data_IF_489000094073
#
_entry.id   IF_489000094073
#
_cell.length_a   1.000
_cell.length_b   1.000
_cell.length_c   1.000
_cell.angle_alpha   90.00
_cell.angle_beta   90.00
_cell.angle_gamma   90.00
#
_symmetry.space_group_name_H-M   'P 1'
#
loop_
_entity.id
_entity.type
_entity.pdbx_description
1 polymer ?
#
# COMPACT_ATOMS: atom_id res chain seq x y z
N UNK A 1 31.36 29.54 -11.37
CA UNK A 1 32.37 30.01 -10.73
C UNK A 1 32.41 29.89 -9.12
N UNK A 2 31.86 30.03 -8.15
CA UNK A 2 32.04 30.22 -6.82
C UNK A 2 31.89 28.94 -6.40
N UNK A 3 30.75 27.64 -6.98
CA UNK A 3 30.60 26.26 -6.67
C UNK A 3 31.98 25.55 -7.36
N UNK A 4 32.45 26.09 -8.27
CA UNK A 4 34.00 25.22 -8.98
C UNK A 4 34.68 25.53 -8.00
N UNK A 5 34.56 26.38 -7.44
CA UNK A 5 35.93 26.18 -6.24
C UNK A 5 35.17 25.60 -4.87
N UNK A 6 34.30 25.52 -4.82
CA UNK A 6 33.39 24.60 -3.79
C UNK A 6 33.74 23.47 -4.19
N UNK A 7 34.22 22.99 -5.26
CA UNK A 7 33.89 21.58 -5.55
C UNK A 7 35.45 21.02 -6.00
N UNK A 8 36.52 21.47 -5.52
CA UNK A 8 37.72 21.37 -4.70
C UNK A 8 37.67 20.82 -3.45
N UNK A 9 36.73 21.30 -2.96
CA UNK A 9 36.46 20.91 -0.80
C UNK A 9 35.92 19.64 -0.75
N UNK A 10 36.12 18.54 0.14
CA UNK A 10 35.29 17.54 0.70
C UNK A 10 33.92 18.45 1.44
N UNK A 11 32.80 17.25 0.34
CA UNK A 11 31.73 18.36 0.89
C UNK A 11 31.11 17.41 1.38
N UNK A 12 31.62 16.17 1.74
CA UNK A 12 30.84 14.48 2.03
C UNK A 12 29.42 14.60 3.39
N UNK A 13 30.19 15.64 4.19
CA UNK A 13 29.40 15.48 5.36
C UNK A 13 29.27 16.92 5.74
N UNK A 14 29.63 18.16 4.78
CA UNK A 14 29.90 19.80 4.59
C UNK A 14 29.04 19.86 3.62
N UNK A 15 28.32 21.28 3.90
CA UNK A 15 28.03 22.19 2.94
C UNK A 15 29.00 23.78 3.18
N UNK A 16 29.60 23.97 1.98
CA UNK A 16 30.02 24.90 1.92
C UNK A 16 29.06 26.02 1.31
N UNK A 17 28.93 26.78 2.50
CA UNK A 17 28.44 28.48 1.60
C UNK A 17 29.67 29.46 1.89
N UNK A 18 29.50 30.41 1.00
CA UNK A 18 30.29 31.48 1.04
C UNK A 18 29.84 32.48 1.74
N UNK A 19 30.99 33.17 2.86
CA UNK A 19 30.73 34.26 3.32
C UNK A 19 31.04 35.57 3.14
N UNK A 20 32.23 35.60 2.43
CA UNK A 20 32.88 36.98 2.45
C UNK A 20 33.91 36.82 0.74
N UNK A 21 33.66 37.45 -0.30
CA UNK A 21 34.70 37.83 -1.28
C UNK A 21 35.38 39.10 -0.95
N UNK A 22 36.54 39.51 -1.29
CA UNK A 22 37.72 39.91 -0.79
C UNK A 22 37.33 40.95 -1.98
N UNK A 23 37.43 40.26 -3.30
CA UNK A 23 37.13 41.58 -4.05
C UNK A 23 36.78 40.30 -5.12
N UNK A 24 36.13 41.56 -6.10
CA UNK A 24 35.24 41.13 -7.29
C UNK A 24 35.63 42.03 -8.55
N UNK A 25 36.05 41.53 -9.79
CA UNK A 25 36.35 42.32 -10.88
C UNK A 25 35.39 42.19 -12.06
N UNK A 26 34.58 42.77 -12.72
CA UNK A 26 33.85 42.57 -14.14
C UNK A 26 34.10 43.58 -14.43
N UNK A 27 34.60 42.82 -15.77
CA UNK A 27 34.98 43.68 -17.49
C UNK A 27 33.89 43.25 -18.36
N UNK A 28 32.50 43.90 -18.20
CA UNK A 28 32.08 43.60 -19.94
C UNK A 28 32.18 43.18 -20.74
N UNK A 29 33.32 44.40 -21.23
CA UNK A 29 33.76 44.61 -22.38
C UNK A 29 34.46 43.42 -22.95
N UNK A 30 35.76 43.17 -21.83
CA UNK A 30 36.18 42.31 -22.26
C UNK A 30 35.66 40.89 -22.15
N UNK A 31 34.40 40.64 -21.45
CA UNK A 31 33.72 39.39 -21.29
C UNK A 31 33.36 39.08 -22.71
N UNK A 32 32.37 40.31 -23.12
CA UNK A 32 32.07 40.06 -24.54
C UNK A 32 32.88 39.67 -25.85
N UNK A 33 34.26 40.13 -25.56
CA UNK A 33 35.21 40.42 -26.92
C UNK A 33 35.50 38.05 -26.69
N UNK A 34 35.18 38.09 -25.73
CA UNK A 34 35.84 36.29 -25.42
C UNK A 34 34.70 35.29 -25.87
N UNK A 35 33.39 35.86 -26.25
CA UNK A 35 31.98 35.23 -26.60
C UNK A 35 32.05 34.88 -27.99
N UNK A 36 32.89 35.59 -29.37
CA UNK A 36 33.05 35.47 -30.41
C UNK A 36 34.10 34.37 -30.65
N UNK A 37 34.61 34.02 -29.84
CA UNK A 37 35.87 32.97 -30.21
C UNK A 37 35.64 31.51 -29.87
N UNK A 38 34.44 31.21 -29.41
CA UNK A 38 33.73 29.63 -28.66
C UNK A 38 33.14 29.35 -29.62
N UNK A 39 32.95 28.45 -30.62
CA UNK A 39 31.93 27.68 -31.40
C UNK A 39 30.64 27.75 -31.16
N UNK A 40 29.89 27.42 -32.18
CA UNK A 40 28.48 27.86 -32.04
C UNK A 40 27.56 26.40 -31.19
N UNK A 41 28.74 25.78 -31.14
CA UNK A 41 28.14 24.33 -30.12
C UNK A 41 28.83 24.48 -29.18
N UNK A 42 29.42 24.97 -28.49
CA UNK A 42 29.89 25.29 -27.32
C UNK A 42 30.26 26.59 -26.64
N UNK A 43 29.11 27.28 -26.46
CA UNK A 43 28.69 28.32 -25.19
C UNK A 43 29.51 28.22 -23.85
N UNK A 44 30.32 27.40 -23.44
CA UNK A 44 31.06 27.14 -22.11
C UNK A 44 31.92 28.87 -22.05
N UNK A 45 32.11 29.31 -21.02
CA UNK A 45 33.66 30.07 -20.86
C UNK A 45 33.90 28.99 -19.78
N UNK A 46 35.66 28.92 -20.57
CA UNK A 46 36.07 28.06 -18.95
C UNK A 46 36.68 28.84 -17.83
N UNK A 47 35.94 28.36 -16.82
CA UNK A 47 36.75 28.71 -15.36
C UNK A 47 38.03 27.87 -14.53
N UNK A 48 38.91 28.82 -14.32
CA UNK A 48 39.82 28.35 -13.60
C UNK A 48 40.14 28.57 -12.39
N UNK A 49 40.49 27.69 -11.72
CA UNK A 49 40.33 28.20 -9.84
C UNK A 49 42.05 28.16 -10.04
N UNK A 50 42.57 29.26 -8.79
CA UNK A 50 44.53 29.38 -8.85
C UNK A 50 44.24 29.44 -7.30
N UNK A 51 44.51 28.28 -7.00
CA UNK A 51 44.52 28.05 -5.08
C UNK A 51 45.76 28.78 -4.53
N UNK A 52 46.80 28.94 -5.54
CA UNK A 52 48.34 29.51 -4.82
C UNK A 52 47.55 31.14 -4.83
N UNK A 53 46.84 31.43 -6.25
CA UNK A 53 46.62 32.87 -5.99
C UNK A 53 45.19 33.55 -5.10
N UNK A 54 44.34 32.55 -4.70
CA UNK A 54 43.24 32.69 -3.91
C UNK A 54 42.35 33.27 -4.97
N UNK A 55 42.36 32.80 -6.33
CA UNK A 55 41.64 33.80 -7.63
C UNK A 55 40.30 32.59 -8.46
N UNK A 56 39.46 32.75 -8.73
CA UNK A 56 38.78 32.45 -10.03
C UNK A 56 38.18 33.50 -11.07
N UNK A 57 39.01 32.94 -12.25
CA UNK A 57 38.97 33.65 -13.33
C UNK A 57 37.96 33.02 -14.58
N UNK A 58 37.06 33.74 -15.01
CA UNK A 58 36.29 33.27 -16.25
C UNK A 58 35.94 34.42 -16.81
N UNK A 59 35.97 34.30 -18.22
CA UNK A 59 35.98 35.20 -19.08
C UNK A 59 36.49 37.53 -18.66
N UNK A 60 35.82 37.91 -18.58
CA UNK A 60 36.13 39.40 -18.11
C UNK A 60 35.74 38.92 -16.29
N UNK A 61 35.39 38.03 -15.72
CA UNK A 61 34.81 37.87 -14.00
C UNK A 61 36.61 37.38 -13.14
N UNK A 62 37.00 38.15 -12.35
CA UNK A 62 37.88 37.88 -11.39
C UNK A 62 37.33 37.66 -9.89
N UNK A 63 37.65 36.64 -9.38
CA UNK A 63 36.94 36.63 -8.03
C UNK A 63 38.34 36.02 -7.22
N UNK A 64 38.52 37.35 -6.16
CA UNK A 64 39.65 36.97 -4.96
C UNK A 64 39.21 36.95 -4.00
N UNK A 65 39.56 35.83 -3.18
CA UNK A 65 39.89 35.98 -1.48
C UNK A 65 38.17 35.58 -0.93
N UNK A 66 37.77 33.87 -1.90
CA UNK A 66 36.63 33.25 -1.69
C UNK A 66 36.70 32.77 0.02
N UNK A 67 36.19 33.13 0.71
CA UNK A 67 35.98 32.54 1.98
C UNK A 67 34.77 31.52 2.08
N UNK A 68 35.37 30.55 2.37
CA UNK A 68 33.84 29.73 2.41
C UNK A 68 34.06 29.13 4.30
N UNK A 69 32.85 28.97 4.34
CA UNK A 69 32.40 28.48 5.76
C UNK A 69 31.54 26.94 5.85
N UNK A 70 31.88 26.21 6.72
CA UNK A 70 31.31 24.79 6.28
C UNK A 70 30.39 24.76 7.42
N UNK A 71 29.34 24.41 7.01
CA UNK A 71 27.77 24.01 7.71
C UNK A 71 27.83 22.79 7.98
N UNK A 72 27.14 21.92 9.22
CA UNK A 72 26.27 20.72 9.05
C UNK A 72 24.92 20.95 8.41
N UNK A 73 25.34 19.45 7.40
CA UNK A 73 23.95 19.08 6.98
C UNK A 73 22.93 18.72 7.80
N UNK A 74 21.72 19.71 7.57
CA UNK A 74 20.50 19.14 8.89
C UNK A 74 20.28 17.59 8.32
N UNK A 75 20.10 16.57 9.56
CA UNK A 75 19.77 15.78 9.39
C UNK A 75 18.31 15.15 8.60
N UNK A 76 18.29 14.36 7.50
CA UNK A 76 17.14 14.36 7.60
C UNK A 76 16.66 12.50 8.51
N UNK A 77 16.20 12.89 9.87
CA UNK A 77 15.70 11.94 10.29
C UNK A 77 14.55 11.14 9.75
N UNK A 78 15.12 10.19 8.55
CA UNK A 78 13.84 9.47 7.97
C UNK A 78 15.06 7.88 8.21
N UNK A 79 14.21 7.02 9.07
CA UNK A 79 14.57 5.71 9.07
C UNK A 79 13.83 4.82 8.07
N UNK A 80 14.57 4.43 7.25
CA UNK A 80 13.71 3.08 5.96
C UNK A 80 13.27 2.01 7.27
N UNK A 81 11.87 1.73 6.67
CA UNK A 81 11.14 0.64 6.89
C UNK A 81 11.47 -0.44 5.60
N UNK A 82 12.50 -1.84 6.66
CA UNK A 82 12.18 -3.16 5.65
C UNK A 82 10.97 -3.70 6.11
N UNK A 83 10.50 -4.12 4.73
CA UNK A 83 9.34 -4.86 4.92
C UNK A 83 9.66 -6.35 4.02
N UNK A 84 9.57 -7.39 4.78
CA UNK A 84 9.38 -8.67 4.36
C UNK A 84 8.16 -9.71 3.56
N UNK A 85 8.28 -9.78 2.24
CA UNK A 85 7.10 -10.70 1.83
C UNK A 85 7.40 -12.15 2.50
N UNK A 86 6.14 -12.23 2.65
CA UNK A 86 5.63 -13.63 3.48
C UNK A 86 4.69 -14.35 2.35
N UNK A 87 4.34 -15.74 2.33
CA UNK A 87 2.79 -16.62 1.83
C UNK A 87 2.31 -16.55 3.65
N UNK A 88 1.18 -16.08 3.20
CA UNK A 88 0.45 -16.28 4.54
C UNK A 88 -1.18 -16.74 4.38
N UNK A 89 -1.41 -18.02 4.48
CA UNK A 89 -2.52 -18.57 4.47
C UNK A 89 -3.31 -18.03 4.93
N UNK A 90 -4.39 -17.92 4.09
CA UNK A 90 -5.97 -17.43 4.51
C UNK A 90 -6.42 -17.69 5.58
N UNK A 91 -6.41 -19.41 5.68
CA UNK A 91 -7.33 -20.04 6.62
C UNK A 91 -6.87 -20.87 7.47
N UNK A 92 -5.94 -21.03 8.34
CA UNK A 92 -4.95 -22.14 8.91
C UNK A 92 -4.48 -21.92 10.43
N UNK A 93 -5.92 -21.04 11.13
CA UNK A 93 -5.83 -21.08 12.21
C UNK A 93 -4.48 -21.02 13.09
N UNK A 94 -3.18 -20.23 12.61
CA UNK A 94 -2.10 -20.18 12.97
C UNK A 94 -2.23 -18.77 14.10
N UNK A 95 -1.67 -19.76 15.33
CA UNK A 95 -1.29 -18.01 16.02
C UNK A 95 -0.31 -16.94 16.02
N UNK A 96 -1.38 -16.02 15.52
CA UNK A 96 -0.16 -14.51 15.00
C UNK A 96 -0.50 -13.36 16.39
N UNK A 97 0.21 -12.32 16.41
CA UNK A 97 -0.33 -11.15 17.10
C UNK A 97 -1.66 -10.61 16.74
N UNK A 98 -2.09 -9.62 17.08
CA UNK A 98 -3.55 -8.52 17.10
C UNK A 98 -2.92 -7.75 15.65
N UNK A 99 -1.71 -7.18 15.89
CA UNK A 99 -1.05 -6.41 15.02
C UNK A 99 -1.02 -6.94 13.28
N UNK A 100 0.07 -8.21 13.60
CA UNK A 100 -0.20 -8.44 12.30
C UNK A 100 -1.86 -9.38 11.45
N UNK A 101 -2.60 -9.56 12.49
CA UNK A 101 -4.09 -10.03 12.10
C UNK A 101 -4.33 -8.88 11.14
N UNK A 102 -4.42 -7.57 11.82
CA UNK A 102 -5.30 -6.08 11.62
C UNK A 102 -3.93 -5.70 10.24
N UNK A 103 -3.02 -6.22 10.27
CA UNK A 103 -2.21 -5.66 8.77
C UNK A 103 -2.35 -6.34 7.88
N UNK A 104 -2.33 -7.94 7.83
CA UNK A 104 -2.91 -8.37 6.77
C UNK A 104 -3.94 -8.14 6.17
N UNK A 105 -5.17 -8.22 7.20
CA UNK A 105 -6.53 -7.87 7.06
C UNK A 105 -6.56 -6.55 6.20
N UNK A 106 -5.78 -5.24 6.70
CA UNK A 106 -5.88 -3.99 5.80
C UNK A 106 -4.90 -4.63 4.71
N UNK A 107 -3.75 -5.05 4.66
CA UNK A 107 -3.26 -5.23 3.17
C UNK A 107 -4.66 -5.85 2.16
N UNK A 108 -5.23 -6.90 3.05
CA UNK A 108 -6.07 -7.81 1.64
C UNK A 108 -7.40 -6.95 1.40
N UNK A 109 -7.51 -5.81 2.25
CA UNK A 109 -8.43 -4.95 1.54
C UNK A 109 -8.08 -3.96 0.98
N UNK A 110 -7.17 -3.23 1.12
CA UNK A 110 -6.24 -2.24 0.00
C UNK A 110 -5.86 -2.85 -1.50
N UNK A 111 -5.71 -4.00 -1.26
CA UNK A 111 -5.14 -5.45 -2.74
C UNK A 111 -6.74 -4.67 -3.32
N UNK A 112 -7.49 -5.40 -2.57
CA UNK A 112 -9.10 -5.36 -3.75
C UNK A 112 -9.67 -3.74 -3.73
N UNK A 113 -9.38 -2.84 -2.91
CA UNK A 113 -9.66 -1.54 -3.08
C UNK A 113 -8.44 -0.71 -3.37
N UNK A 114 -8.34 0.42 -4.97
CA UNK A 114 -7.25 0.91 -4.46
C UNK A 114 -7.65 2.27 -4.35
N UNK A 115 -7.68 2.60 -2.96
CA UNK A 115 -8.37 3.49 -2.10
C UNK A 115 -7.44 3.91 -1.91
N UNK A 116 -6.83 5.89 -2.30
CA UNK A 116 -6.10 6.86 -1.24
C UNK A 116 -7.06 7.47 -0.25
N UNK A 117 -8.14 7.08 0.00
CA UNK A 117 -8.46 7.55 1.56
C UNK A 117 -9.42 6.64 1.96
N UNK A 118 -9.18 5.66 3.16
CA UNK A 118 -9.54 4.50 3.72
C UNK A 118 -10.02 4.96 4.77
N UNK A 119 -11.35 5.24 5.06
CA UNK A 119 -12.71 4.95 6.24
C UNK A 119 -12.48 3.75 6.80
N UNK A 120 -12.27 3.76 7.87
CA UNK A 120 -12.49 2.53 8.91
C UNK A 120 -13.05 2.87 10.12
N UNK A 121 -14.35 2.34 10.55
CA UNK A 121 -14.91 2.17 11.84
C UNK A 121 -14.36 1.07 12.77
N UNK A 122 -14.44 1.29 14.07
CA UNK A 122 -14.51 0.46 14.96
C UNK A 122 -15.85 0.74 16.04
N UNK A 123 -16.58 -0.29 16.28
CA UNK A 123 -17.07 -0.15 16.80
C UNK A 123 -17.55 -1.08 18.22
N UNK A 124 -17.34 -0.27 19.44
CA UNK A 124 -17.21 -1.13 21.08
C UNK A 124 -18.34 -0.62 21.56
N UNK A 125 -19.06 -1.57 21.90
CA UNK A 125 -20.43 -1.66 22.87
C UNK A 125 -19.48 -1.72 24.47
N UNK A 126 -21.05 -1.72 24.95
CA UNK A 126 -20.75 -1.66 26.47
C UNK A 126 -20.69 -2.63 26.77
N UNK A 127 -21.21 -3.82 26.58
CA UNK A 127 -20.86 -5.36 26.72
C UNK A 127 -19.80 -5.52 26.32
N UNK A 128 -19.14 -5.15 25.59
CA UNK A 128 -17.49 -5.44 25.20
C UNK A 128 -16.46 -5.61 26.41
N UNK A 129 -15.72 -6.78 26.55
CA UNK A 129 -14.85 -7.03 27.35
C UNK A 129 -13.57 -6.44 27.24
N UNK A 130 -13.28 -5.43 26.18
CA UNK A 130 -12.11 -4.74 25.33
C UNK A 130 -11.43 -3.98 26.29
N UNK A 131 -10.08 -3.98 26.25
CA UNK A 131 -9.18 -3.14 26.88
C UNK A 131 -8.31 -2.41 26.01
N UNK A 132 -8.10 -1.00 26.54
CA UNK A 132 -7.55 0.14 25.60
C UNK A 132 -6.16 -0.50 24.49
N UNK A 133 -5.67 -1.66 25.23
CA UNK A 133 -4.63 -2.04 24.26
C UNK A 133 -4.84 -3.49 23.21
N UNK A 134 -6.53 -3.52 23.33
CA UNK A 134 -7.07 -4.35 22.26
C UNK A 134 -7.38 -3.78 21.10
N UNK A 135 -8.01 -1.99 21.31
CA UNK A 135 -8.44 -1.64 20.44
C UNK A 135 -7.46 -1.77 19.03
N UNK A 136 -8.13 -1.69 18.12
CA UNK A 136 -7.91 -1.75 16.41
C UNK A 136 -7.21 -0.45 16.26
N UNK A 137 -8.07 0.53 16.30
CA UNK A 137 -7.50 1.45 15.47
C UNK A 137 -6.57 2.36 15.87
N UNK A 138 -6.09 2.23 16.87
CA UNK A 138 -4.59 2.25 17.01
C UNK A 138 -3.38 2.13 16.17
N UNK A 139 -3.99 0.44 16.06
CA UNK A 139 -2.98 -0.44 14.87
C UNK A 139 -3.31 -0.10 14.01
N UNK A 140 -4.48 0.03 13.13
CA UNK A 140 -4.77 0.55 11.77
C UNK A 140 -4.30 2.08 11.68
N UNK A 141 -4.23 3.04 12.30
CA UNK A 141 -3.49 4.02 12.29
C UNK A 141 -1.82 3.80 11.76
N UNK A 142 -1.50 3.02 12.28
CA UNK A 142 0.05 2.78 12.29
C UNK A 142 0.66 2.03 11.27
N UNK A 143 -0.86 1.46 10.68
CA UNK A 143 -0.38 0.46 9.29
C UNK A 143 -0.91 1.27 8.30
N UNK A 144 -1.37 1.84 8.25
CA UNK A 144 -2.31 2.73 7.15
C UNK A 144 -1.24 4.20 7.25
N UNK A 145 -0.41 4.65 8.00
CA UNK A 145 0.01 6.11 8.08
C UNK A 145 1.55 5.35 7.45
N UNK A 146 2.31 3.95 7.36
CA UNK A 146 3.23 3.47 7.01
C UNK A 146 3.12 3.86 5.27
N UNK A 147 1.98 4.18 4.92
CA UNK A 147 1.48 3.04 3.68
C UNK A 147 1.93 4.64 2.97
N UNK A 148 2.48 4.55 1.66
CA UNK A 148 3.03 5.70 0.73
C UNK A 148 1.11 5.98 0.34
N UNK A 149 0.86 7.56 -0.19
CA UNK A 149 -0.13 8.19 -1.16
C UNK A 149 -1.47 7.02 -0.22
N UNK A 150 -1.61 6.85 0.95
CA UNK A 150 -2.68 6.29 1.30
C UNK A 150 -3.00 7.29 2.77
N UNK A 151 -4.20 7.85 2.87
CA UNK A 151 -5.21 8.72 3.97
C UNK A 151 -5.93 7.98 4.66
N UNK A 152 -5.76 7.69 5.85
CA UNK A 152 -6.36 7.18 7.22
C UNK A 152 -7.28 7.70 7.22
N UNK A 153 -8.71 7.90 7.42
CA UNK A 153 -9.85 8.18 8.12
C UNK A 153 -10.55 7.33 8.89
N UNK A 154 -10.10 7.56 10.41
CA UNK A 154 -10.55 6.47 11.19
C UNK A 154 -11.89 7.20 12.50
N UNK A 155 -12.46 5.95 12.31
CA UNK A 155 -14.24 6.46 13.45
C UNK A 155 -13.81 5.49 14.86
N UNK A 156 -14.25 6.07 15.81
CA UNK A 156 -14.40 5.11 16.62
C UNK A 156 -15.59 5.72 17.55
N UNK A 157 -16.35 4.11 17.70
CA UNK A 157 -17.86 4.10 17.84
C UNK A 157 -17.58 3.82 19.66
N UNK A 158 -17.49 4.62 20.69
CA UNK A 158 -17.64 4.26 22.01
C UNK A 158 -18.42 5.19 23.12
N UNK A 159 -18.71 4.31 23.98
CA UNK A 159 -19.34 5.69 25.35
C UNK A 159 -18.29 6.73 25.77
N UNK A 160 -18.35 7.46 26.25
CA UNK A 160 -17.94 8.32 27.07
C UNK A 160 -17.50 7.76 28.28
N UNK A 161 -16.04 8.03 28.37
CA UNK A 161 -14.72 7.48 29.39
C UNK A 161 -14.42 5.80 29.00
N UNK A 162 -14.93 5.76 28.10
CA UNK A 162 -14.26 4.34 27.59
C UNK A 162 -12.73 3.99 27.70
N UNK A 163 -12.38 5.07 27.35
CA UNK A 163 -11.04 5.08 26.31
C UNK A 163 -10.28 6.36 26.30
N UNK A 164 -8.90 6.70 27.17
CA UNK A 164 -8.41 7.49 27.32
C UNK A 164 -7.86 8.44 26.08
N UNK A 165 -8.42 9.66 25.25
CA UNK A 165 -8.60 10.29 24.18
C UNK A 165 -6.78 10.96 23.51
N UNK A 166 -5.89 11.10 24.72
CA UNK A 166 -4.33 11.26 25.02
C UNK A 166 -3.79 9.97 24.20
N UNK A 167 -4.29 8.62 24.40
CA UNK A 167 -3.09 8.00 23.83
C UNK A 167 -3.91 7.50 22.49
N UNK A 168 -4.90 7.53 21.49
CA UNK A 168 -5.46 8.00 20.56
C UNK A 168 -4.84 8.96 19.53
N UNK A 169 -4.94 8.19 18.31
CA UNK A 169 -4.20 8.77 16.97
C UNK A 169 -4.65 10.38 16.80
N UNK A 170 -4.05 11.24 16.75
CA UNK A 170 -4.86 12.94 17.03
C UNK A 170 -5.71 12.70 15.40
N UNK A 171 -6.16 11.92 14.50
CA UNK A 171 -6.53 12.00 13.13
C UNK A 171 -8.07 11.18 13.44
N UNK A 172 -8.38 10.88 14.59
CA UNK A 172 -9.31 10.03 15.15
C UNK A 172 -11.07 10.45 15.51
N UNK A 173 -11.50 10.45 14.77
CA UNK A 173 -12.83 10.37 14.91
C UNK A 173 -13.64 10.06 16.09
N UNK A 174 -14.23 10.23 17.10
CA UNK A 174 -15.06 10.00 18.58
C UNK A 174 -16.34 9.87 18.16
N UNK A 175 -16.84 9.41 17.96
CA UNK A 175 -18.45 9.33 18.33
C UNK A 175 -19.33 8.15 18.83
N UNK A 176 -20.42 8.79 19.63
CA UNK A 176 -21.37 8.24 20.35
C UNK A 176 -22.25 7.33 19.32
N UNK A 177 -22.22 5.71 20.10
CA UNK A 177 -23.14 4.65 19.46
C UNK A 177 -24.74 5.39 19.07
N UNK A 178 -25.59 5.81 19.63
CA UNK A 178 -26.64 6.46 19.19
C UNK A 178 -26.54 7.65 17.94
N UNK A 179 -25.57 8.30 17.74
CA UNK A 179 -25.43 8.82 16.13
C UNK A 179 -25.44 8.10 15.25
N UNK A 180 -26.99 7.92 14.27
CA UNK A 180 -26.79 7.35 13.08
C UNK A 180 -25.90 7.86 12.01
N UNK A 181 -25.30 6.54 11.79
CA UNK A 181 -24.11 6.92 10.36
C UNK A 181 -24.81 6.83 9.33
N UNK A 182 -25.58 8.03 9.26
CA UNK A 182 -26.49 8.64 7.73
C UNK A 182 -25.69 8.74 6.49
N UNK A 183 -25.47 8.18 5.64
CA UNK A 183 -24.28 8.84 4.36
C UNK A 183 -23.32 8.15 4.08
N UNK A 184 -22.27 7.65 5.69
CA UNK A 184 -20.70 7.13 5.83
C UNK A 184 -20.75 6.02 4.99
N UNK A 185 -19.65 5.88 4.10
CA UNK A 185 -19.80 4.18 3.79
C UNK A 185 -17.96 4.15 4.19
N UNK A 186 -17.90 2.96 4.40
CA UNK A 186 -16.48 2.67 4.92
C UNK A 186 -16.07 1.27 4.33
N UNK A 187 -14.33 1.37 4.12
CA UNK A 187 -13.91 -0.06 3.64
C UNK A 187 -14.52 -1.09 4.40
N UNK A 188 -13.49 -0.66 5.77
CA UNK A 188 -13.73 -1.64 6.92
C UNK A 188 -14.47 -1.37 8.09
N UNK A 189 -15.69 -2.28 8.60
CA UNK A 189 -15.76 -2.45 10.25
C UNK A 189 -15.21 -2.96 10.61
N UNK A 190 -15.06 -2.69 12.04
CA UNK A 190 -13.89 -3.49 12.97
C UNK A 190 -15.15 -3.70 14.04
N UNK A 191 -15.41 -4.72 14.78
CA UNK A 191 -16.10 -4.88 16.32
C UNK A 191 -15.65 -6.79 16.56
N UNK A 192 -16.45 -6.55 18.01
CA UNK A 192 -16.23 -7.72 18.85
C UNK A 192 -17.46 -8.51 18.93
N UNK A 193 -16.97 -9.86 18.80
CA UNK A 193 -18.41 -10.85 18.84
C UNK A 193 -19.60 -10.54 17.86
N UNK A 194 -19.13 -10.05 16.38
CA UNK A 194 -20.19 -9.44 15.58
C UNK A 194 -20.94 -10.76 15.18
N UNK A 195 -20.53 -12.07 15.05
CA UNK A 195 -20.62 -13.01 14.60
C UNK A 195 -21.92 -13.90 15.59
N UNK A 196 -21.89 -13.37 17.06
CA UNK A 196 -22.78 -13.76 18.07
C UNK A 196 -23.87 -12.64 18.45
N UNK A 197 -23.81 -11.51 17.69
CA UNK A 197 -24.52 -10.34 18.87
C UNK A 197 -25.40 -9.95 17.45
N UNK A 198 -24.98 -10.14 15.69
CA UNK A 198 -25.79 -9.80 14.69
C UNK A 198 -24.99 -8.88 13.85
N UNK A 199 -24.60 -8.99 12.73
CA UNK A 199 -23.53 -8.22 12.00
C UNK A 199 -24.65 -6.84 11.24
N UNK A 200 -26.06 -7.22 11.15
CA UNK A 200 -26.71 -6.04 10.33
C UNK A 200 -26.74 -4.59 10.41
N UNK A 201 -26.34 -4.36 11.41
CA UNK A 201 -25.77 -2.55 11.77
C UNK A 201 -24.60 -2.30 11.49
N UNK A 202 -23.33 -3.20 11.54
CA UNK A 202 -22.56 -2.73 10.57
C UNK A 202 -22.08 -2.79 9.14
N UNK A 203 -23.01 -3.95 8.83
CA UNK A 203 -23.34 -3.88 7.34
C UNK A 203 -23.88 -2.78 6.80
N UNK A 204 -24.37 -2.19 7.04
CA UNK A 204 -25.73 -1.03 6.41
C UNK A 204 -24.08 0.20 5.93
N UNK A 205 -23.37 -0.14 7.08
CA UNK A 205 -22.19 1.28 6.14
C UNK A 205 -21.00 0.57 5.82
N UNK A 206 -20.94 -0.64 5.60
CA UNK A 206 -19.61 -0.77 4.71
C UNK A 206 -19.88 -0.81 3.24
N UNK A 207 -18.92 -0.49 2.73
CA UNK A 207 -19.38 -0.24 1.45
C UNK A 207 -19.75 -1.60 0.80
N UNK A 208 -19.66 -1.52 -1.10
CA UNK A 208 -20.17 -2.97 -1.75
C UNK A 208 -18.76 -3.06 -1.76
N UNK A 209 -19.04 -4.57 -1.63
CA UNK A 209 -17.49 -5.71 -1.33
C UNK A 209 -16.76 -5.13 -0.22
N UNK A 210 -16.99 -4.42 0.56
CA UNK A 210 -16.07 -3.68 1.85
C UNK A 210 -16.06 -5.37 2.88
N UNK A 211 -15.20 -4.61 3.95
CA UNK A 211 -14.39 -5.57 4.61
C UNK A 211 -15.07 -5.68 6.49
N UNK A 212 -15.64 -6.55 6.75
CA UNK A 212 -15.69 -6.69 8.48
C UNK A 212 -14.69 -7.34 8.91
N UNK A 213 -14.14 -6.84 9.94
CA UNK A 213 -13.00 -7.08 10.70
C UNK A 213 -13.25 -7.65 12.45
N UNK A 214 -13.66 -8.80 12.79
CA UNK A 214 -14.36 -9.46 13.96
C UNK A 214 -13.18 -10.29 15.00
N UNK A 215 -13.45 -9.86 16.02
CA UNK A 215 -12.45 -11.04 16.84
C UNK A 215 -13.72 -11.22 17.78
N UNK A 216 -13.59 -12.95 17.85
CA UNK A 216 -14.42 -13.92 18.04
C UNK A 216 -13.90 -14.58 19.36
N UNK A 217 -14.50 -15.11 19.75
CA UNK A 217 -13.79 -16.07 21.35
C UNK A 217 -13.28 -17.18 21.02
N UNK A 218 -12.47 -18.10 21.10
CA UNK A 218 -11.61 -19.22 20.44
C UNK A 218 -12.25 -20.21 20.22
N UNK A 219 -13.69 -20.43 21.31
CA UNK A 219 -15.15 -21.56 21.23
C UNK A 219 -16.21 -21.48 19.83
N UNK A 220 -15.84 -19.80 19.95
CA UNK A 220 -17.34 -19.66 18.88
C UNK A 220 -17.40 -20.13 17.13
N UNK A 221 -18.56 -21.12 17.21
CA UNK A 221 -18.67 -21.89 16.61
C UNK A 221 -19.91 -20.94 15.31
N UNK A 222 -19.46 -20.50 14.03
CA UNK A 222 -19.54 -19.99 13.39
C UNK A 222 -21.08 -20.47 12.60
N UNK A 223 -22.37 -19.72 12.48
CA UNK A 223 -23.54 -20.47 12.13
C UNK A 223 -22.95 -20.10 10.49
N UNK A 224 -23.14 -20.51 9.57
CA UNK A 224 -22.86 -20.33 8.04
C UNK A 224 -24.13 -20.11 7.64
N UNK A 225 -25.85 -20.55 8.14
CA UNK A 225 -26.70 -19.61 7.79
C UNK A 225 -26.84 -18.69 8.01
N UNK A 226 -25.98 -17.70 8.98
CA UNK A 226 -26.43 -16.58 8.89
C UNK A 226 -25.34 -15.58 7.98
N UNK A 227 -24.15 -16.17 8.49
CA UNK A 227 -23.13 -15.92 7.21
C UNK A 227 -23.85 -16.10 5.89
N UNK A 228 -24.80 -16.76 5.25
CA UNK A 228 -24.94 -16.67 3.93
C UNK A 228 -26.52 -15.78 4.25
N UNK A 229 -27.10 -15.71 5.50
CA UNK A 229 -28.46 -14.74 5.13
C UNK A 229 -27.64 -12.50 4.77
N UNK A 230 -26.62 -12.81 5.49
CA UNK A 230 -25.58 -11.61 5.80
C UNK A 230 -24.93 -11.24 4.61
N UNK A 231 -24.92 -11.88 3.41
CA UNK A 231 -23.97 -12.31 2.19
C UNK A 231 -22.77 -12.12 2.79
N UNK A 232 -21.74 -12.71 3.65
CA UNK A 232 -20.75 -12.93 3.72
C UNK A 232 -19.63 -13.86 3.75
N UNK A 233 -18.61 -14.01 3.05
CA UNK A 233 -17.81 -14.87 2.94
C UNK A 233 -16.26 -14.66 3.80
N UNK A 234 -16.00 -15.70 4.99
CA UNK A 234 -14.76 -15.79 5.47
C UNK A 234 -13.45 -15.39 4.20
N UNK A 235 -12.81 -14.67 4.71
CA UNK A 235 -11.69 -14.45 3.81
C UNK A 235 -10.54 -15.01 4.22
N UNK A 236 -9.91 -14.33 5.95
CA UNK A 236 -9.17 -14.66 6.69
C UNK A 236 -9.43 -15.43 8.16
N UNK A 237 -8.72 -15.83 8.24
CA UNK A 237 -9.40 -16.76 9.78
C UNK A 237 -7.94 -17.42 10.29
N UNK A 238 -7.38 -16.71 11.22
CA UNK A 238 -6.12 -16.94 12.78
C UNK A 238 -6.71 -16.63 13.68
N UNK A 239 -6.35 -16.99 14.60
CA UNK A 239 -5.70 -17.11 16.38
C UNK A 239 -5.20 -15.92 16.84
N UNK A 240 -5.09 -15.62 17.91
CA UNK A 240 -4.16 -14.88 19.05
C UNK A 240 -4.67 -15.87 19.61
N UNK A 241 -3.28 -15.30 20.98
CA UNK A 241 -3.40 -16.38 22.42
C UNK A 241 -5.15 -16.01 23.09
N UNK A 242 -5.57 -15.48 22.78
CA UNK A 242 -6.94 -14.74 23.56
C UNK A 242 -8.50 -15.06 22.58
N UNK A 243 -8.37 -15.10 21.17
CA UNK A 243 -9.33 -14.67 20.75
C UNK A 243 -9.34 -15.33 19.33
N UNK A 244 -10.31 -15.76 18.37
CA UNK A 244 -10.16 -16.05 16.78
C UNK A 244 -10.31 -14.82 16.21
N UNK A 245 -9.98 -14.06 15.06
CA UNK A 245 -9.88 -13.00 14.62
C UNK A 245 -10.17 -13.42 13.37
N UNK A 246 -11.26 -13.00 12.69
CA UNK A 246 -12.19 -12.81 11.14
C UNK A 246 -11.84 -12.05 10.34
N UNK A 247 -11.74 -12.24 9.01
CA UNK A 247 -12.00 -11.04 7.93
C UNK A 247 -13.13 -11.30 7.20
N UNK A 248 -14.13 -10.45 7.49
CA UNK A 248 -14.88 -11.43 6.53
C UNK A 248 -15.17 -9.61 5.20
N UNK A 249 -15.77 -10.15 4.25
CA UNK A 249 -15.94 -9.52 2.88
C UNK A 249 -17.82 -9.98 2.50
N UNK A 250 -18.39 -8.57 2.31
CA UNK A 250 -19.07 -8.49 1.68
C UNK A 250 -19.59 -8.78 0.49
N UNK A 251 -20.55 -9.64 0.43
CA UNK A 251 -20.60 -10.24 -1.36
C UNK A 251 -21.63 -9.56 -1.96
N UNK A 252 -21.74 -8.48 -2.86
CA UNK A 252 -22.76 -7.87 -3.35
C UNK A 252 -22.80 -8.30 -5.14
N UNK A 253 -22.10 -8.59 -5.74
CA UNK A 253 -22.02 -8.91 -6.97
C UNK A 253 -21.69 -10.67 -7.48
N UNK A 254 -23.15 -11.04 -7.76
CA UNK A 254 -22.84 -12.13 -9.02
C UNK A 254 -21.95 -12.19 -10.07
N UNK A 255 -21.01 -12.61 -10.49
CA UNK A 255 -19.94 -12.99 -11.57
C UNK A 255 -20.29 -13.57 -12.41
N UNK A 256 -20.96 -13.27 -13.01
CA UNK A 256 -21.61 -14.36 -14.41
C UNK A 256 -20.99 -14.34 -15.01
N UNK A 257 -19.60 -14.07 -15.62
CA UNK A 257 -18.82 -14.36 -16.79
C UNK A 257 -17.34 -14.65 -15.58
N UNK A 258 -16.78 -15.83 -16.49
CA UNK A 258 -15.16 -16.05 -16.27
C UNK A 258 -14.42 -16.12 -17.44
N UNK A 259 -13.56 -14.89 -17.77
CA UNK A 259 -12.37 -15.75 -19.02
C UNK A 259 -11.02 -16.25 -18.17
N UNK A 260 -10.58 -16.96 -18.71
CA UNK A 260 -8.73 -17.68 -18.65
C UNK A 260 -8.15 -17.91 -19.37
N UNK A 261 -6.94 -16.99 -18.94
CA UNK A 261 -5.60 -17.05 -19.80
C UNK A 261 -4.67 -17.46 -18.81
N UNK A 262 -4.64 -18.76 -19.45
CA UNK A 262 -3.07 -19.41 -18.73
C UNK A 262 -2.03 -18.65 -19.56
N UNK A 263 -1.02 -18.41 -18.53
CA UNK A 263 0.01 -17.94 -18.96
C UNK A 263 1.02 -18.42 -18.25
N UNK A 264 2.00 -18.20 -19.19
CA UNK A 264 3.72 -19.13 -19.06
C UNK A 264 4.90 -18.57 -19.13
N UNK A 265 6.15 -18.52 -18.62
CA UNK A 265 7.71 -17.95 -19.20
C UNK A 265 8.10 -18.62 -20.51
N UNK A 266 7.69 -18.80 -21.35
CA UNK A 266 8.35 -19.48 -21.66
C UNK A 266 7.81 -19.18 -23.45
N UNK A 267 6.66 -18.86 -23.67
CA UNK A 267 5.41 -18.38 -24.67
C UNK A 267 4.80 -16.97 -24.35
N UNK A 268 4.79 -15.97 -24.97
CA UNK A 268 4.16 -14.74 -24.68
C UNK A 268 2.92 -14.18 -25.81
N UNK A 269 2.59 -15.91 -26.24
CA UNK A 269 1.29 -15.35 -27.04
C UNK A 269 -0.09 -15.19 -26.39
N UNK A 270 -0.32 -15.62 -25.20
CA UNK A 270 -0.84 -15.29 -24.28
C UNK A 270 -0.92 -13.60 -23.95
N UNK A 271 -0.07 -12.67 -23.95
CA UNK A 271 -0.60 -11.02 -24.36
C UNK A 271 -1.32 -10.84 -24.78
N UNK A 272 -1.37 -11.15 -26.59
CA UNK A 272 -2.44 -10.83 -27.29
C UNK A 272 -3.38 -11.25 -27.12
N UNK A 273 -3.86 -12.72 -26.77
CA UNK A 273 -5.12 -13.00 -25.82
C UNK A 273 -5.63 -12.21 -24.51
N UNK A 274 -4.80 -11.88 -23.98
CA UNK A 274 -5.15 -11.21 -23.05
C UNK A 274 -5.48 -9.96 -23.69
N UNK A 275 -5.14 -9.04 -24.09
CA UNK A 275 -5.40 -8.06 -24.87
C UNK A 275 -6.72 -7.91 -25.49
N UNK A 276 -6.98 -8.91 -26.49
CA UNK A 276 -8.23 -9.19 -27.17
C UNK A 276 -9.66 -9.72 -25.93
N UNK A 277 -9.34 -10.26 -24.95
CA UNK A 277 -10.30 -9.85 -23.57
C UNK A 277 -10.28 -9.11 -22.86
N UNK A 278 -9.27 -8.64 -22.33
CA UNK A 278 -9.30 -7.03 -22.01
C UNK A 278 -10.24 -6.01 -23.00
N UNK A 279 -9.94 -5.74 -24.03
CA UNK A 279 -11.00 -5.22 -25.59
C UNK A 279 -12.16 -5.05 -25.43
N UNK A 280 -12.42 -6.82 -24.84
CA UNK A 280 -13.83 -7.16 -24.80
C UNK A 280 -14.69 -7.01 -23.82
N UNK A 281 -13.73 -6.53 -22.54
CA UNK A 281 -14.74 -6.63 -21.43
C UNK A 281 -14.88 -5.09 -21.17
N UNK A 282 -16.50 -5.52 -21.71
CA UNK A 282 -17.11 -4.28 -21.16
C UNK A 282 -18.18 -4.03 -20.34
N UNK A 283 -18.44 -5.33 -19.30
CA UNK A 283 -19.01 -5.71 -17.96
C UNK A 283 -18.44 -5.23 -16.77
N UNK A 284 -19.35 -4.74 -15.93
CA UNK A 284 -18.58 -4.74 -14.92
C UNK A 284 -18.92 -5.80 -13.56
N UNK A 285 -19.32 -7.08 -14.17
CA UNK A 285 -19.43 -8.67 -13.70
C UNK A 285 -18.81 -9.56 -14.35
N UNK A 286 -17.50 -9.13 -14.71
CA UNK A 286 -16.66 -10.22 -15.60
C UNK A 286 -15.70 -9.95 -14.88
N UNK A 287 -15.09 -11.16 -14.97
CA UNK A 287 -13.27 -11.58 -14.13
C UNK A 287 -12.42 -11.97 -15.25
N UNK A 288 -11.40 -11.53 -15.28
CA UNK A 288 -10.35 -11.72 -16.24
C UNK A 288 -9.16 -12.87 -14.93
N UNK A 289 -9.23 -13.78 -15.34
CA UNK A 289 -8.72 -15.05 -14.29
C UNK A 289 -7.32 -15.37 -15.14
N UNK A 290 -6.23 -14.73 -14.78
CA UNK A 290 -4.68 -15.00 -15.30
C UNK A 290 -4.09 -16.41 -14.23
N UNK A 291 -3.79 -17.59 -15.14
CA UNK A 291 -3.78 -18.63 -14.18
C UNK A 291 -2.30 -19.25 -14.45
N UNK A 292 -1.46 -18.94 -13.57
CA UNK A 292 -0.27 -19.53 -13.95
C UNK A 292 0.42 -20.85 -13.41
N UNK A 293 0.53 -22.44 -13.51
CA UNK A 293 -0.08 -23.29 -13.45
C UNK A 293 1.49 -24.53 -13.59
N UNK A 294 2.57 -24.94 -12.84
CA UNK A 294 3.27 -26.24 -12.81
C UNK A 294 5.01 -24.70 -13.12
N UNK A 295 4.80 -23.54 -12.81
CA UNK A 295 5.83 -22.78 -13.11
C UNK A 295 6.03 -21.70 -11.82
N UNK A 296 7.31 -22.55 -10.57
CA UNK A 296 7.12 -21.68 -9.78
C UNK A 296 7.68 -20.38 -9.67
N UNK A 297 8.64 -20.07 -10.79
CA UNK A 297 9.41 -18.60 -11.18
C UNK A 297 8.84 -18.00 -11.98
N UNK A 298 7.36 -18.08 -11.91
CA UNK A 298 6.19 -17.36 -12.82
C UNK A 298 6.77 -15.93 -12.08
N UNK A 299 7.08 -14.60 -12.58
CA UNK A 299 6.56 -13.69 -11.85
C UNK A 299 4.68 -12.86 -12.39
N UNK A 300 4.24 -14.00 -12.12
CA UNK A 300 2.63 -13.59 -12.29
C UNK A 300 1.99 -12.11 -11.47
N UNK A 301 2.75 -12.47 -10.36
CA UNK A 301 2.09 -11.37 -8.75
C UNK A 301 2.56 -9.72 -9.10
N UNK A 302 3.75 -9.88 -9.69
CA UNK A 302 4.23 -8.81 -10.45
C UNK A 302 3.55 -8.30 -11.24
N UNK A 303 3.37 -9.15 -12.00
CA UNK A 303 2.79 -8.67 -13.57
C UNK A 303 1.14 -8.25 -13.24
N UNK A 304 0.70 -8.96 -12.28
CA UNK A 304 -0.87 -8.50 -12.21
C UNK A 304 -0.96 -7.49 -11.30
N UNK A 305 -0.07 -7.00 -10.32
CA UNK A 305 -0.04 -5.85 -9.46
C UNK A 305 0.02 -4.50 -10.24
N UNK A 306 1.39 -4.76 -11.20
CA UNK A 306 1.03 -3.81 -12.51
C UNK A 306 -0.26 -3.23 -13.00
N UNK A 307 -0.70 -4.48 -13.80
CA UNK A 307 -1.29 -4.45 -14.72
C UNK A 307 -3.09 -3.64 -13.87
N UNK A 308 -3.18 -3.87 -12.70
CA UNK A 308 -4.64 -3.45 -11.69
C UNK A 308 -4.40 -2.01 -11.36
N UNK A 309 -2.73 -1.85 -11.31
CA UNK A 309 -2.70 -0.12 -11.40
C UNK A 309 -3.18 0.67 -12.74
N UNK A 310 -3.39 -0.02 -13.21
CA UNK A 310 -3.80 0.30 -14.87
C UNK A 310 -5.31 0.96 -14.95
N UNK A 311 -6.05 2.23 -15.19
CA UNK A 311 -7.62 2.24 -15.56
C UNK A 311 -8.62 0.90 -16.01
N UNK A 312 -9.31 0.88 -15.74
CA UNK A 312 -10.16 -0.26 -16.31
C UNK A 312 -10.15 -1.72 -15.91
N UNK A 313 -8.87 -2.03 -15.59
CA UNK A 313 -8.40 -3.40 -15.10
C UNK A 313 -8.44 -4.33 -13.95
N UNK A 314 -9.84 -2.91 -13.19
CA UNK A 314 -9.98 -3.91 -11.78
C UNK A 314 -10.33 -4.97 -11.40
N UNK A 315 -11.21 -5.71 -12.90
CA UNK A 315 -11.91 -6.99 -12.88
C UNK A 315 -10.57 -8.30 -13.37
N UNK A 316 -9.43 -8.24 -13.03
CA UNK A 316 -8.35 -9.06 -13.57
C UNK A 316 -8.23 -9.92 -11.82
N UNK A 317 -8.09 -11.04 -12.36
CA UNK A 317 -7.37 -12.00 -10.55
C UNK A 317 -6.37 -12.36 -11.61
N UNK A 318 -5.27 -13.21 -10.42
CA UNK A 318 -4.30 -14.00 -10.37
C UNK A 318 -4.86 -15.34 -9.62
N UNK A 319 -4.37 -16.47 -10.34
CA UNK A 319 -4.47 -17.76 -9.65
C UNK A 319 -3.11 -18.32 -9.73
N UNK A 320 -2.07 -18.52 -8.85
CA UNK A 320 -0.61 -18.77 -9.09
C UNK A 320 -0.51 -20.31 -7.90
N UNK A 321 -0.64 -21.53 -9.14
CA UNK A 321 -0.22 -23.10 -8.75
C UNK A 321 1.14 -23.51 -9.00
N UNK A 322 1.69 -23.50 -7.42
CA UNK A 322 2.99 -23.81 -7.14
C UNK A 322 2.94 -25.33 -6.71
N UNK A 323 1.77 -26.00 -6.15
CA UNK A 323 1.63 -27.24 -5.99
C UNK A 323 1.74 -27.91 -7.15
N UNK A 324 2.65 -29.17 -7.34
CA UNK A 324 2.53 -30.11 -8.35
C UNK A 324 1.42 -30.80 -8.26
N UNK A 325 0.70 -31.01 -6.95
CA UNK A 325 0.34 -32.34 -6.79
C UNK A 325 -1.65 -31.82 -6.52
N UNK A 326 -1.39 -30.43 -7.26
CA UNK A 326 -2.68 -29.81 -7.37
C UNK A 326 -3.95 -30.50 -8.85
N UNK A 327 -5.25 -30.65 -8.20
CA UNK A 327 -6.01 -31.03 -9.66
C UNK A 327 -5.50 -29.72 -10.75
N UNK A 328 -5.44 -30.01 -12.36
CA UNK A 328 -5.51 -28.70 -13.34
C UNK A 328 -6.31 -27.97 -12.85
N UNK A 329 -6.03 -26.68 -12.89
CA UNK A 329 -6.89 -25.30 -13.30
C UNK A 329 -8.10 -25.68 -14.03
N UNK A 330 -8.85 -25.41 -13.26
CA UNK A 330 -10.63 -25.34 -13.99
C UNK A 330 -11.41 -24.90 -13.29
N UNK A 331 -12.51 -23.96 -13.67
CA UNK A 331 -13.63 -23.43 -13.15
C UNK A 331 -14.72 -24.61 -12.83
N UNK A 332 -15.10 -25.89 -13.25
CA UNK A 332 -15.52 -26.57 -12.86
C UNK A 332 -15.22 -27.39 -11.80
N UNK A 333 -14.24 -27.08 -11.27
CA UNK A 333 -13.29 -27.96 -9.76
C UNK A 333 -13.86 -27.12 -8.95
N UNK A 334 -14.95 -27.82 -7.78
CA UNK A 334 -14.96 -27.29 -6.40
C UNK A 334 -13.82 -26.45 -5.63
N UNK A 335 -12.81 -27.02 -5.95
CA UNK A 335 -11.78 -26.38 -5.05
C UNK A 335 -11.06 -25.08 -5.76
N UNK A 336 -11.02 -24.59 -6.65
CA UNK A 336 -10.68 -23.11 -7.41
C UNK A 336 -12.14 -22.57 -7.07
N UNK A 337 -13.15 -23.31 -7.64
CA UNK A 337 -14.37 -22.50 -7.99
C UNK A 337 -15.10 -21.47 -6.05
N UNK A 338 -14.84 -22.23 -5.02
CA UNK A 338 -14.94 -22.05 -3.78
C UNK A 338 -13.63 -20.86 -3.39
N UNK A 339 -12.61 -20.64 -4.05
CA UNK A 339 -11.64 -20.01 -3.90
C UNK A 339 -12.40 -18.84 -4.53
N UNK A 340 -12.73 -18.51 -5.82
CA UNK A 340 -12.86 -17.37 -7.26
C UNK A 340 -14.25 -16.89 -6.81
N UNK A 341 -14.87 -17.35 -5.76
CA UNK A 341 -16.27 -17.07 -5.14
C UNK A 341 -15.60 -15.43 -4.30
N UNK A 342 -14.84 -15.80 -3.75
CA UNK A 342 -14.29 -15.06 -3.07
C UNK A 342 -13.72 -13.47 -3.17
N UNK A 343 -13.64 -13.42 -4.83
CA UNK A 343 -13.51 -12.34 -5.45
C UNK A 343 -12.08 -11.82 -4.99
N UNK A 344 -10.89 -12.70 -5.05
CA UNK A 344 -9.80 -11.80 -4.40
C UNK A 344 -8.85 -11.86 -5.55
N UNK A 345 -8.11 -10.72 -5.87
CA UNK A 345 -6.76 -10.38 -6.64
C UNK A 345 -6.05 -11.14 -6.51
N UNK A 346 -5.24 -11.38 -5.61
CA UNK A 346 -4.66 -12.09 -5.82
C UNK A 346 -4.66 -14.24 -4.85
N UNK A 347 -4.57 -15.34 -5.64
CA UNK A 347 -5.08 -16.60 -5.17
C UNK A 347 -3.89 -17.13 -5.42
N UNK A 348 -2.70 -17.79 -4.46
CA UNK A 348 -2.01 -17.86 -4.74
C UNK A 348 -1.83 -19.65 -3.73
N UNK A 349 -1.86 -20.88 -4.33
CA UNK A 349 -1.69 -22.29 -4.01
C UNK A 349 -0.10 -22.70 -3.42
N UNK A 350 0.14 -22.81 -2.06
CA UNK A 350 1.67 -23.37 -2.34
C UNK A 350 1.68 -24.86 -2.17
N UNK A 351 2.58 -25.30 -1.88
CA UNK A 351 2.76 -27.07 -1.94
C UNK A 351 2.26 -27.55 -0.65
N UNK A 352 1.63 -28.13 -0.49
CA UNK A 352 1.15 -29.24 0.85
C UNK A 352 0.09 -28.60 0.72
N UNK A 353 -0.78 -27.51 0.37
CA UNK A 353 -1.91 -26.71 0.76
C UNK A 353 -3.36 -26.90 0.02
N UNK A 354 -3.29 -28.27 -0.22
CA UNK A 354 -4.55 -28.85 -0.91
C UNK A 354 -5.78 -29.12 -0.07
#
# INVERSE_FOLDING_TARGET
>A
MLQMKSLSLDSRNVIYITTQIRKLVIDPEYHIKQLPKLSKEEKNVPVRVYDSLDAIISGGIEIHGQRLVAISRRPANIEPVHEEYKFIAYRDYTTISLKDAVQISIQIALECHELRNVKVIEIVEDDDKIQQEDLVTPIVYEVLSNLPLVQPNLTLVATENRCDSSLLPQNLSIIQPNKAFKDDTFLMAVGVGILTKGARTLLSNVIAEGFLFTQEDLNVTYDNELLQKCNLNIILEKRTERESVLLLRKVQNVITRREVVHINNYEFSWIEKLKSVMDADDETNSRITLVAEGDSECGVLGFVNCLRKEPGNETVRCVFIQDKNAPKFSLQEPFYMNQLVLDLPMNILCPGKI
#
